data_IF_349921053606
#
_entry.id   IF_349921053606
#
_cell.length_a   1.000
_cell.length_b   1.000
_cell.length_c   1.000
_cell.angle_alpha   90.00
_cell.angle_beta   90.00
_cell.angle_gamma   90.00
#
_symmetry.space_group_name_H-M   'P 1'
#
loop_
_entity.id
_entity.type
_entity.pdbx_description
1 polymer ?
#
# COMPACT_ATOMS: atom_id res chain seq x y z
N UNK A 1 20.57 -0.16 -4.71
CA UNK A 1 20.03 -0.20 -6.09
C UNK A 1 18.81 1.08 -6.30
N UNK A 2 18.32 1.92 -7.13
CA UNK A 2 17.42 2.44 -6.85
C UNK A 2 16.04 2.15 -6.72
N UNK A 3 14.85 2.25 -5.85
CA UNK A 3 14.10 1.84 -5.75
C UNK A 3 13.26 2.03 -6.85
N UNK A 4 13.22 2.87 -7.98
CA UNK A 4 12.77 3.14 -8.82
C UNK A 4 12.86 2.08 -9.98
N UNK A 5 13.33 1.03 -9.86
CA UNK A 5 14.02 0.51 -10.71
C UNK A 5 13.26 -1.74 -10.57
N UNK A 6 12.32 -1.20 -9.53
CA UNK A 6 12.20 -2.01 -8.35
C UNK A 6 10.96 -2.94 -9.52
N UNK A 7 10.60 -3.80 -9.77
CA UNK A 7 9.37 -4.28 -10.20
C UNK A 7 8.42 -5.14 -9.64
N UNK A 8 7.13 -4.77 -9.55
CA UNK A 8 6.11 -5.92 -8.99
C UNK A 8 6.05 -7.56 -9.52
N UNK A 9 6.23 -7.96 -8.51
CA UNK A 9 5.67 -9.51 -8.86
C UNK A 9 4.09 -9.43 -8.45
N UNK A 10 3.08 -9.38 -8.95
CA UNK A 10 1.75 -9.03 -9.15
C UNK A 10 1.18 -10.80 -9.13
N UNK A 11 0.58 -10.91 -7.82
CA UNK A 11 0.20 -12.59 -7.51
C UNK A 11 -1.87 -12.41 -7.87
N UNK A 12 -2.22 -11.67 -7.92
CA UNK A 12 -3.55 -11.24 -7.98
C UNK A 12 -3.65 -9.61 -8.24
N UNK A 13 -4.71 -9.43 -9.41
CA UNK A 13 -5.36 -8.11 -9.49
C UNK A 13 -6.79 -8.09 -9.54
N UNK A 14 -7.22 -7.38 -9.03
CA UNK A 14 -8.80 -6.89 -8.53
C UNK A 14 -9.10 -5.44 -9.32
N UNK A 15 -10.44 -5.41 -10.28
CA UNK A 15 -10.82 -4.15 -10.70
C UNK A 15 -11.84 -4.04 -9.91
N UNK A 16 -11.92 -2.88 -9.62
CA UNK A 16 -13.22 -1.83 -9.36
C UNK A 16 -13.17 0.14 -9.65
N UNK A 17 -14.42 0.05 -9.08
CA UNK A 17 -14.40 1.78 -9.35
C UNK A 17 -14.11 2.03 -8.06
N UNK A 18 -13.24 3.17 -8.33
CA UNK A 18 -13.06 4.52 -7.57
C UNK A 18 -13.54 5.21 -6.46
N UNK A 19 -14.68 4.70 -5.37
CA UNK A 19 -14.72 5.83 -4.74
C UNK A 19 -14.52 6.68 -4.27
N UNK A 20 -13.11 7.10 -4.40
CA UNK A 20 -12.62 8.45 -4.09
C UNK A 20 -11.64 8.47 -5.36
N UNK A 21 -10.38 9.40 -5.30
CA UNK A 21 -9.53 9.25 -5.69
C UNK A 21 -8.67 8.45 -5.36
N UNK A 22 -7.43 7.50 -6.17
CA UNK A 22 -6.77 7.17 -5.29
C UNK A 22 -5.23 7.26 -6.13
N UNK A 23 -4.28 6.91 -6.20
CA UNK A 23 -2.83 7.39 -6.43
C UNK A 23 -2.36 6.02 -6.27
N UNK A 24 -1.80 5.85 -7.63
CA UNK A 24 -0.54 4.95 -7.99
C UNK A 24 0.29 4.51 -6.58
N UNK A 25 0.58 3.31 -6.62
CA UNK A 25 1.43 2.34 -5.47
C UNK A 25 1.34 3.38 -3.99
N UNK A 26 -0.33 3.01 -3.71
CA UNK A 26 -0.83 3.40 -2.35
C UNK A 26 -1.55 2.35 -1.81
N UNK A 27 -1.80 2.16 -0.97
CA UNK A 27 -2.91 1.13 -0.54
C UNK A 27 -4.29 1.80 -0.60
N UNK A 28 -5.48 0.43 -1.23
CA UNK A 28 -6.64 0.84 -1.71
C UNK A 28 -7.34 0.06 -0.62
N UNK A 29 -8.56 0.69 -0.07
CA UNK A 29 -9.76 0.43 0.09
C UNK A 29 -10.42 -0.79 -0.79
N UNK A 30 -11.37 -1.84 0.11
CA UNK A 30 -12.29 -2.53 -0.74
C UNK A 30 -13.20 -1.86 -1.40
N UNK A 31 -13.53 -0.61 -1.06
CA UNK A 31 -14.71 0.02 -1.60
C UNK A 31 -13.96 1.23 -2.87
N UNK A 32 -12.41 0.73 -3.32
CA UNK A 32 -12.41 1.71 -3.79
C UNK A 32 -11.32 2.77 -4.17
N UNK A 33 -11.67 3.30 -2.26
CA UNK A 33 -10.96 4.49 -1.90
C UNK A 33 -9.20 4.36 -1.14
N UNK A 34 -8.71 5.62 -1.01
CA UNK A 34 -7.45 5.27 -0.51
C UNK A 34 -7.49 4.59 0.81
N UNK A 35 -6.86 4.02 1.66
CA UNK A 35 -6.26 4.07 2.95
C UNK A 35 -6.33 4.98 3.83
N UNK A 36 -6.65 4.78 5.14
CA UNK A 36 -6.84 5.75 5.97
C UNK A 36 -5.90 5.16 6.73
N UNK A 37 -5.26 5.49 7.71
CA UNK A 37 -4.54 5.20 8.70
C UNK A 37 -5.06 4.25 9.12
N UNK A 38 -4.28 3.11 9.58
CA UNK A 38 -4.12 1.87 10.21
C UNK A 38 -5.08 0.93 9.62
N UNK A 39 -6.14 1.35 8.26
CA UNK A 39 -7.56 1.02 7.56
C UNK A 39 -6.44 -0.91 6.97
N UNK A 40 -7.76 -1.37 6.48
CA UNK A 40 -7.38 -2.57 5.89
C UNK A 40 -7.44 -2.33 4.59
N UNK A 41 -6.38 -2.63 3.83
CA UNK A 41 -6.37 -2.62 2.31
C UNK A 41 -6.98 -4.20 1.22
N UNK A 42 -7.08 -4.08 0.15
CA UNK A 42 -7.46 -5.26 -0.46
C UNK A 42 -6.25 -4.97 -1.07
N UNK A 43 -5.31 -4.23 -1.31
CA UNK A 43 -3.75 -3.82 -2.39
C UNK A 43 -3.67 -2.80 -2.55
N UNK A 44 -3.02 -2.77 -3.77
CA UNK A 44 -2.04 -1.34 -4.00
C UNK A 44 -2.49 -0.65 -5.43
N UNK A 45 -2.58 0.38 -5.59
CA UNK A 45 -3.30 0.84 -7.16
C UNK A 45 -2.08 0.60 -7.82
N UNK A 46 -2.67 0.10 -8.78
CA UNK A 46 -1.73 0.01 -10.10
C UNK A 46 -1.29 1.20 -10.55
N UNK A 47 -2.41 2.40 -10.59
CA UNK A 47 -2.67 3.16 -11.52
C UNK A 47 -3.20 4.34 -10.58
N UNK A 48 -3.27 5.60 -11.16
CA UNK A 48 -3.56 7.04 -10.70
C UNK A 48 -5.06 6.72 -11.25
N UNK A 49 -6.30 6.69 -10.34
CA UNK A 49 -7.92 6.90 -10.89
C UNK A 49 -8.28 8.11 -9.74
N UNK A 50 -9.28 8.66 -10.96
CA UNK A 50 -10.15 9.64 -10.19
C UNK A 50 -11.74 8.69 -9.89
N UNK A 51 -11.88 9.42 -9.02
CA UNK A 51 -13.63 9.22 -8.42
C UNK A 51 -14.60 8.97 -9.79
N UNK A 52 -14.78 7.75 -9.35
CA UNK A 52 -15.90 6.88 -11.06
C UNK A 52 -15.42 6.10 -11.47
N UNK A 53 -13.87 6.22 -11.51
CA UNK A 53 -13.23 5.89 -12.72
C UNK A 53 -12.94 3.99 -12.37
N UNK A 54 -12.55 3.47 -13.20
CA UNK A 54 -12.05 2.08 -12.98
C UNK A 54 -10.83 2.49 -12.06
N UNK A 55 -10.52 1.52 -11.25
CA UNK A 55 -9.15 1.25 -10.70
C UNK A 55 -8.75 -0.61 -10.26
N UNK A 56 -7.30 -0.30 -10.38
CA UNK A 56 -7.08 -2.06 -10.54
C UNK A 56 -6.30 -1.96 -8.94
N UNK A 57 -6.06 -3.09 -8.04
CA UNK A 57 -5.50 -3.43 -6.83
C UNK A 57 -4.40 -4.51 -7.28
N UNK A 58 -3.50 -4.46 -7.04
CA UNK A 58 -2.58 -5.23 -6.91
C UNK A 58 -2.26 -6.29 -5.59
N UNK A 59 -2.13 -7.32 -5.59
CA UNK A 59 -1.19 -7.99 -4.57
C UNK A 59 0.19 -9.05 -4.54
N UNK A 60 0.68 -9.02 -3.56
CA UNK A 60 2.08 -9.91 -4.31
C UNK A 60 3.26 -9.31 -3.65
N UNK A 61 4.23 -9.22 -4.36
CA UNK A 61 5.46 -8.42 -4.35
C UNK A 61 5.34 -7.29 -4.56
N UNK A 62 4.83 -5.45 -4.12
CA UNK A 62 4.33 -4.70 -4.52
C UNK A 62 4.57 -3.05 -4.35
N UNK A 63 5.30 -2.75 -5.54
CA UNK A 63 5.71 -1.17 -5.20
C UNK A 63 4.85 -0.26 -4.29
N UNK A 64 5.03 0.42 -2.96
CA UNK A 64 3.99 1.13 -2.76
C UNK A 64 5.27 2.36 -1.99
N UNK A 65 4.60 3.44 -2.12
CA UNK A 65 5.41 4.42 -1.76
C UNK A 65 5.22 4.82 0.10
N UNK A 66 6.84 5.00 0.63
CA UNK A 66 6.84 4.72 2.18
C UNK A 66 6.43 6.58 2.50
N UNK A 67 5.60 6.20 3.94
CA UNK A 67 5.52 7.46 4.12
C UNK A 67 6.23 7.74 5.82
N UNK A 68 7.10 6.81 5.96
CA UNK A 68 7.98 6.64 6.84
C UNK A 68 9.31 6.31 6.86
N UNK A 69 10.09 5.90 7.71
CA UNK A 69 11.35 5.18 7.64
C UNK A 69 11.14 3.73 7.62
N UNK A 70 10.92 2.54 7.18
CA UNK A 70 11.08 1.36 7.52
C UNK A 70 11.78 0.13 7.08
N UNK A 71 12.28 -0.34 8.25
CA UNK A 71 13.08 -1.92 8.05
C UNK A 71 12.87 -2.62 7.31
N UNK A 72 13.66 -2.94 6.24
CA UNK A 72 13.62 -4.27 5.72
C UNK A 72 13.19 -5.63 6.73
N UNK A 73 12.57 -6.45 6.42
CA UNK A 73 11.44 -7.35 7.17
C UNK A 73 10.58 -6.82 8.19
N UNK A 74 10.36 -5.44 8.14
CA UNK A 74 9.69 -4.95 8.94
C UNK A 74 8.02 -5.14 8.51
N UNK A 75 6.84 -5.24 9.57
CA UNK A 75 5.51 -5.29 9.58
C UNK A 75 5.13 -4.21 9.02
N UNK A 76 3.88 -3.36 8.04
CA UNK A 76 3.90 -2.13 7.59
C UNK A 76 2.31 -2.48 7.51
N UNK A 77 2.25 -0.90 7.70
CA UNK A 77 0.67 -0.48 7.72
C UNK A 77 0.31 0.54 6.50
N UNK A 78 -0.93 1.29 6.58
CA UNK A 78 -1.13 2.23 5.96
C UNK A 78 -0.93 3.54 6.87
N UNK A 79 -0.70 4.65 6.17
CA UNK A 79 -0.95 5.63 6.98
C UNK A 79 -1.88 6.33 6.59
N UNK A 80 -2.27 8.11 7.03
CA UNK A 80 -3.63 8.28 6.41
C UNK A 80 -3.61 8.63 4.91
N UNK A 81 -2.51 8.73 4.05
CA UNK A 81 -2.82 9.16 2.51
C UNK A 81 -2.37 7.82 1.97
N UNK A 82 -2.71 6.39 2.73
CA UNK A 82 -2.10 5.26 2.24
C UNK A 82 -0.79 4.43 1.31
N UNK A 83 0.05 5.58 2.29
CA UNK A 83 1.45 5.57 2.12
C UNK A 83 2.27 3.95 3.34
N UNK A 84 3.30 3.57 2.87
CA UNK A 84 3.62 2.25 3.52
C UNK A 84 4.23 2.93 5.45
N UNK A 85 3.95 2.80 5.91
CA UNK A 85 4.76 3.17 6.92
C UNK A 85 5.37 1.65 8.43
N UNK A 86 5.90 1.82 9.34
CA UNK A 86 6.09 0.69 10.08
C UNK A 86 4.54 0.24 11.01
N UNK A 87 4.33 -0.49 10.98
CA UNK A 87 2.98 -1.16 11.54
C UNK A 87 3.68 -0.72 12.91
N UNK A 88 2.30 -0.13 14.00
CA UNK A 88 2.23 -0.29 15.14
C UNK A 88 1.42 -0.35 15.87
N UNK A 89 1.00 -1.38 16.84
CA UNK A 89 0.15 -1.67 17.51
C UNK A 89 -0.09 -0.47 18.67
N UNK A 90 -1.79 -0.28 18.64
CA UNK A 90 -2.36 0.76 19.32
C UNK A 90 -3.37 0.57 20.02
N UNK A 91 -3.55 0.29 21.46
CA UNK A 91 -3.96 -0.01 22.61
C UNK A 91 -5.70 0.17 22.35
N UNK A 92 -5.80 1.35 21.88
CA UNK A 92 -7.16 2.42 21.66
C UNK A 92 -7.92 1.94 20.40
N UNK A 93 -6.93 1.62 18.94
CA UNK A 93 -7.52 1.37 18.26
C UNK A 93 -7.20 -0.29 17.49
N UNK A 94 -7.72 -0.99 16.44
CA UNK A 94 -7.60 -1.75 15.97
C UNK A 94 -6.51 -1.48 14.44
N UNK A 95 -5.35 -1.49 14.58
CA UNK A 95 -4.59 -1.25 12.69
C UNK A 95 -4.32 -2.72 12.05
N UNK A 96 -4.64 -2.78 11.07
CA UNK A 96 -4.64 -3.84 10.33
C UNK A 96 -3.12 -3.89 9.50
N UNK A 97 -2.15 -5.14 9.77
CA UNK A 97 -0.89 -5.12 9.11
C UNK A 97 -0.88 -5.25 7.93
N UNK A 98 -0.72 -5.01 7.24
CA UNK A 98 -0.91 -4.97 5.82
C UNK A 98 0.01 -6.06 4.47
N UNK A 99 1.75 -6.09 5.78
CA UNK A 99 2.33 -7.00 4.98
C UNK A 99 3.98 -6.75 5.32
N UNK A 100 4.68 -7.25 4.80
CA UNK A 100 5.89 -7.34 5.18
C UNK A 100 7.20 -6.49 4.00
N UNK A 101 7.84 -5.89 4.67
CA UNK A 101 8.43 -5.07 3.82
C UNK A 101 9.70 -6.15 3.17
N UNK A 102 9.93 -5.80 2.03
CA UNK A 102 10.89 -6.61 1.68
C UNK A 102 12.08 -5.84 0.64
N UNK A 103 11.92 -4.75 0.54
CA UNK A 103 13.15 -3.32 0.84
C UNK A 103 12.66 -2.44 2.02
N UNK A 104 13.97 -1.39 2.75
CA UNK A 104 13.94 -0.67 3.36
C UNK A 104 13.24 0.08 2.24
N UNK A 105 13.04 1.24 3.11
CA UNK A 105 11.73 2.72 2.79
C UNK A 105 12.07 3.52 3.19
N UNK A 106 12.26 4.74 2.71
CA UNK A 106 11.88 6.28 3.74
C UNK A 106 11.28 6.90 2.79
N UNK A 107 10.64 8.26 3.64
CA UNK A 107 9.50 9.09 3.18
C UNK A 107 10.02 9.04 1.72
N UNK A 108 8.68 9.06 1.23
CA UNK A 108 8.82 9.76 -0.44
C UNK A 108 8.88 8.24 -0.98
N UNK A 109 10.08 7.56 -0.84
CA UNK A 109 10.60 6.75 -1.91
C UNK A 109 9.55 5.78 -2.09
N UNK A 110 9.99 4.81 -3.25
CA UNK A 110 9.46 3.56 -3.33
C UNK A 110 10.25 2.37 -2.63
N UNK A 111 9.23 1.41 -2.35
CA UNK A 111 9.58 0.68 -1.36
C UNK A 111 8.73 -1.33 -2.09
N UNK A 112 9.35 -2.45 -1.77
CA UNK A 112 8.29 -3.35 -1.96
C UNK A 112 7.70 -3.47 -1.04
N UNK A 113 6.80 -4.00 -0.77
CA UNK A 113 6.01 -4.67 0.35
C UNK A 113 5.33 -5.86 -0.23
N UNK A 114 5.43 -6.96 0.64
CA UNK A 114 5.22 -8.58 0.34
C UNK A 114 3.55 -8.28 1.09
N UNK A 115 2.46 -8.35 0.18
CA UNK A 115 1.66 -7.72 0.53
C UNK A 115 0.82 -9.02 1.36
N UNK A 116 0.25 -8.82 2.82
CA UNK A 116 -0.53 -10.00 3.21
C UNK A 116 -2.08 -10.10 3.58
N UNK A 117 -2.32 -11.04 2.46
CA UNK A 117 -3.46 -10.79 1.85
C UNK A 117 -4.16 -12.28 1.79
#
# INVERSE_FOLDING_TARGET
MPASNYANLVLQAVSLTASGAVTKERFVKHNGAACGLGERAIGVAAYTAATTEDACAYTGIIRVVAGDTVAIGGDVMSDATGRAIPFVQNSAETYCKLGVAHTAGTVGAIMLVQTAV
#
